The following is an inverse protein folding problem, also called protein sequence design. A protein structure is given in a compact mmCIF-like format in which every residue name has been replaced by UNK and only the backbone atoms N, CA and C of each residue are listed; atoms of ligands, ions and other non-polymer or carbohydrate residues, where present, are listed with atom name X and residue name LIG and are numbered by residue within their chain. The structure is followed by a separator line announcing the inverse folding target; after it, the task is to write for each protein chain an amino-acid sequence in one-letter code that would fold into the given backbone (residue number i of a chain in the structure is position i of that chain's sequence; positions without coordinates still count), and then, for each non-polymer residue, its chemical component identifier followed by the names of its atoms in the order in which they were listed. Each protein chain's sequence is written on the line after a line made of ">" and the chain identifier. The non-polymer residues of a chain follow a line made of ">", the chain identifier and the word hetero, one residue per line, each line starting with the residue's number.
data_IF_253657755693
#
_entry.id   IF_253657755693
#
_cell.length_a   1.000
_cell.length_b   1.000
_cell.length_c   1.000
_cell.angle_alpha   90.00
_cell.angle_beta   90.00
_cell.angle_gamma   90.00
#
_symmetry.space_group_name_H-M   'P 1'
#
loop_
_entity.id
_entity.type
_entity.pdbx_description
1 polymer ?
#
# COMPACT_ATOMS: atom_id res chain seq x y z
N UNK A 1 14.17 -6.32 9.15
CA UNK A 1 14.16 -5.44 10.12
C UNK A 1 14.51 -5.96 11.36
N UNK A 2 15.27 -6.56 12.51
CA UNK A 2 15.81 -7.15 13.69
C UNK A 2 15.94 -6.06 14.43
N UNK A 3 15.30 -5.84 15.41
CA UNK A 3 15.54 -4.96 16.64
C UNK A 3 15.72 -6.03 17.92
N UNK A 4 16.59 -6.07 19.10
CA UNK A 4 16.83 -6.43 19.79
C UNK A 4 17.51 -5.37 20.97
N UNK A 5 16.13 -5.62 22.31
CA UNK A 5 16.59 -4.37 23.21
C UNK A 5 16.89 -5.08 24.43
N UNK A 6 18.05 -5.52 25.56
CA UNK A 6 18.37 -5.82 26.89
C UNK A 6 18.59 -4.62 26.89
N UNK A 7 18.67 -4.65 28.88
CA UNK A 7 19.13 -3.85 29.88
C UNK A 7 20.29 -3.47 29.21
N UNK A 8 21.76 -4.27 28.94
CA UNK A 8 23.05 -4.59 28.74
C UNK A 8 23.32 -4.22 27.47
N UNK A 9 22.39 -4.15 26.07
CA UNK A 9 22.78 -3.92 24.78
C UNK A 9 21.33 -3.46 23.91
N UNK A 10 21.33 -2.62 23.12
CA UNK A 10 20.39 -2.69 21.92
C UNK A 10 20.83 -2.74 20.47
N UNK A 11 20.67 -3.70 20.25
CA UNK A 11 21.05 -4.54 18.79
C UNK A 11 20.03 -3.84 18.07
N UNK A 12 20.19 -3.18 16.60
CA UNK A 12 19.42 -3.02 15.67
C UNK A 12 20.12 -3.51 14.15
N UNK A 13 19.56 -4.27 13.33
CA UNK A 13 19.61 -4.97 11.97
C UNK A 13 18.76 -4.63 10.96
N UNK A 14 19.20 -3.40 10.13
CA UNK A 14 18.26 -3.20 8.99
C UNK A 14 18.69 -3.88 7.77
N UNK A 15 17.66 -4.36 6.83
CA UNK A 15 17.23 -4.96 5.71
C UNK A 15 16.51 -4.24 4.81
N UNK A 16 16.81 -3.62 3.59
CA UNK A 16 15.44 -3.05 3.08
C UNK A 16 16.20 -3.06 1.86
N UNK A 17 15.32 -2.33 0.71
CA UNK A 17 15.40 -2.08 -0.94
C UNK A 17 14.35 -0.96 -0.80
N UNK A 18 14.91 -0.07 -2.07
CA UNK A 18 13.91 1.25 -2.62
C UNK A 18 14.12 0.33 -3.65
N UNK A 19 12.60 0.69 -4.76
CA UNK A 19 13.03 0.39 -6.56
C UNK A 19 12.06 1.65 -6.58
N UNK A 20 12.40 2.12 -7.70
CA UNK A 20 11.94 2.99 -8.63
C UNK A 20 12.12 2.79 -9.78
N UNK A 21 11.06 3.27 -10.62
CA UNK A 21 11.09 2.72 -12.21
C UNK A 21 11.57 4.10 -13.27
N UNK A 22 11.43 3.41 -14.55
CA UNK A 22 12.48 4.87 -15.10
C UNK A 22 12.08 6.27 -15.33
N UNK A 23 11.14 6.93 -14.31
CA UNK A 23 10.85 8.15 -14.35
C UNK A 23 11.48 8.69 -13.08
N UNK A 24 12.46 7.76 -12.10
CA UNK A 24 13.06 8.50 -10.96
C UNK A 24 14.69 8.17 -11.59
N UNK A 25 15.44 8.71 -12.00
CA UNK A 25 17.22 8.61 -11.85
C UNK A 25 17.59 8.67 -10.33
N UNK A 26 18.13 7.48 -9.39
CA UNK A 26 19.11 7.46 -8.51
C UNK A 26 20.53 8.25 -8.28
N UNK A 27 20.64 9.16 -7.86
CA UNK A 27 22.32 10.46 -7.92
C UNK A 27 22.69 9.51 -6.80
N UNK A 28 23.81 9.14 -7.13
CA UNK A 28 24.85 8.19 -6.97
C UNK A 28 26.29 8.76 -6.01
N UNK A 29 26.88 8.91 -4.99
CA UNK A 29 28.23 8.97 -4.66
C UNK A 29 29.17 8.22 -5.93
N UNK A 30 30.03 8.96 -6.56
CA UNK A 30 30.35 8.35 -7.18
C UNK A 30 31.77 7.35 -6.70
N UNK A 31 32.24 7.66 -5.03
CA UNK A 31 33.08 6.49 -4.28
C UNK A 31 32.69 5.62 -3.68
N UNK A 32 31.60 5.85 -3.25
CA UNK A 32 30.32 5.18 -2.09
C UNK A 32 29.49 3.88 -2.72
N UNK A 33 28.79 4.79 -4.07
CA UNK A 33 28.10 4.12 -4.17
C UNK A 33 26.85 4.63 -3.46
N UNK A 34 26.54 5.25 -2.74
CA UNK A 34 25.87 5.19 -1.60
C UNK A 34 24.67 6.60 -2.70
N UNK A 35 23.15 6.52 -2.49
CA UNK A 35 22.50 7.48 -2.88
C UNK A 35 22.02 8.49 -2.51
N UNK A 36 22.58 9.56 -3.10
CA UNK A 36 22.81 11.27 -2.07
C UNK A 36 21.52 11.69 -2.43
N UNK A 37 20.77 12.04 -3.88
CA UNK A 37 19.76 12.57 -4.30
C UNK A 37 18.75 11.81 -4.99
N UNK A 38 17.92 11.96 -5.91
CA UNK A 38 16.95 11.71 -7.04
C UNK A 38 16.38 12.73 -7.63
N UNK A 39 16.86 12.35 -9.28
CA UNK A 39 16.12 13.50 -10.70
C UNK A 39 15.08 12.91 -10.94
N UNK A 40 14.15 13.37 -11.86
CA UNK A 40 13.28 12.88 -12.75
C UNK A 40 13.96 12.73 -13.76
N UNK A 41 13.62 11.49 -14.13
CA UNK A 41 14.11 10.72 -15.44
C UNK A 41 13.29 10.92 -16.30
N UNK A 42 14.05 10.85 -17.83
CA UNK A 42 12.72 11.08 -18.98
C UNK A 42 11.68 10.01 -19.04
N UNK A 43 10.82 10.61 -19.54
CA UNK A 43 9.47 10.08 -19.94
C UNK A 43 9.46 9.03 -20.80
N UNK A 44 9.67 7.67 -20.09
CA UNK A 44 9.14 6.66 -20.96
C UNK A 44 8.51 5.34 -20.29
N UNK A 45 8.24 4.51 -21.34
CA UNK A 45 7.49 2.80 -21.18
C UNK A 45 8.48 2.59 -19.77
N UNK A 46 7.97 2.27 -18.74
CA UNK A 46 9.04 1.80 -17.58
C UNK A 46 8.24 0.13 -17.93
N UNK A 47 7.44 -0.47 -18.51
CA UNK A 47 7.10 -2.01 -18.31
C UNK A 47 6.00 -2.27 -19.25
N UNK A 48 5.42 -3.32 -19.19
CA UNK A 48 4.12 -3.72 -19.79
C UNK A 48 3.08 -4.68 -19.33
N UNK A 49 2.15 -4.87 -19.27
CA UNK A 49 1.23 -5.97 -18.47
C UNK A 49 -0.11 -6.28 -19.02
N UNK A 50 -0.86 -7.49 -19.04
CA UNK A 50 -2.21 -8.02 -19.33
C UNK A 50 -2.64 -8.14 -18.63
N UNK A 51 -4.25 -7.80 -18.57
CA UNK A 51 -5.06 -8.03 -17.42
C UNK A 51 -6.11 -8.50 -18.12
N UNK A 52 -6.87 -9.27 -17.61
CA UNK A 52 -8.03 -9.90 -18.34
C UNK A 52 -9.14 -9.70 -17.02
N UNK A 53 -10.87 -9.21 -17.22
CA UNK A 53 -11.61 -9.27 -16.27
C UNK A 53 -12.80 -9.95 -17.24
N UNK A 54 -13.66 -11.14 -16.38
CA UNK A 54 -14.50 -11.77 -16.57
C UNK A 54 -15.54 -11.45 -16.03
N UNK A 55 -17.06 -11.33 -16.18
CA UNK A 55 -18.21 -11.01 -15.55
C UNK A 55 -19.73 -11.82 -15.64
N UNK A 56 -20.25 -12.01 -14.78
CA UNK A 56 -21.67 -12.44 -15.48
C UNK A 56 -22.26 -12.22 -14.27
N UNK A 57 -23.57 -11.66 -15.30
CA UNK A 57 -24.87 -11.12 -13.92
C UNK A 57 -26.28 -12.16 -15.18
N UNK A 58 -27.23 -12.75 -14.02
CA UNK A 58 -28.38 -13.52 -14.60
C UNK A 58 -29.35 -13.32 -13.20
N UNK A 59 -30.18 -13.17 -13.93
CA UNK A 59 -31.62 -13.14 -13.51
C UNK A 59 -32.45 -14.52 -13.09
N UNK A 60 -32.16 -14.49 -11.86
CA UNK A 60 -32.55 -15.91 -11.59
C UNK A 60 -34.20 -16.11 -11.10
N UNK A 61 -34.81 -15.11 -10.59
CA UNK A 61 -36.39 -15.18 -11.08
C UNK A 61 -36.33 -13.83 -11.40
N UNK A 62 -37.68 -12.88 -11.74
CA UNK A 62 -37.93 -11.45 -12.09
C UNK A 62 -37.59 -10.76 -11.06
N UNK A 63 -37.36 -10.59 -9.92
CA UNK A 63 -36.58 -10.17 -9.09
C UNK A 63 -35.34 -10.27 -8.39
N UNK A 64 -34.64 -10.99 -8.59
CA UNK A 64 -33.63 -11.52 -8.10
C UNK A 64 -32.50 -11.87 -9.47
N UNK A 65 -31.57 -10.88 -9.10
CA UNK A 65 -29.90 -11.06 -9.73
C UNK A 65 -29.20 -11.63 -9.31
N UNK A 66 -28.43 -12.24 -9.56
CA UNK A 66 -27.11 -12.77 -9.18
C UNK A 66 -25.69 -12.43 -10.27
N UNK A 67 -24.84 -12.10 -9.43
CA UNK A 67 -23.90 -11.71 -10.06
C UNK A 67 -22.52 -11.96 -9.69
N UNK A 68 -21.40 -12.11 -10.66
CA UNK A 68 -20.20 -12.48 -10.47
C UNK A 68 -18.98 -12.02 -11.40
N UNK A 69 -17.99 -11.69 -10.78
CA UNK A 69 -16.24 -11.32 -11.66
C UNK A 69 -15.40 -11.36 -11.16
N UNK A 70 -14.13 -11.75 -12.12
CA UNK A 70 -13.34 -11.60 -11.56
C UNK A 70 -12.67 -10.43 -12.42
N UNK A 71 -11.70 -10.19 -11.69
CA UNK A 71 -10.77 -8.93 -12.53
C UNK A 71 -9.74 -8.60 -11.84
N UNK A 72 -8.69 -7.88 -13.01
CA UNK A 72 -7.33 -8.09 -12.86
C UNK A 72 -6.80 -9.49 -13.15
N UNK A 73 -7.08 -10.26 -13.71
CA UNK A 73 -6.16 -11.20 -13.92
C UNK A 73 -5.32 -11.66 -15.04
N UNK A 74 -4.07 -11.20 -14.37
CA UNK A 74 -3.09 -10.68 -14.71
C UNK A 74 -1.46 -10.64 -14.09
N UNK A 75 -0.68 -10.12 -14.99
CA UNK A 75 0.77 -9.44 -14.36
C UNK A 75 1.12 -8.11 -15.33
N UNK A 76 1.95 -7.56 -14.83
CA UNK A 76 2.81 -6.29 -14.63
C UNK A 76 4.36 -6.65 -14.44
N UNK A 77 5.20 -6.49 -15.52
CA UNK A 77 6.48 -6.29 -15.94
C UNK A 77 6.82 -4.85 -16.23
N UNK A 78 8.02 -4.83 -14.97
CA UNK A 78 9.19 -3.57 -15.00
C UNK A 78 10.45 -4.10 -15.51
N UNK A 79 10.57 -3.30 -16.31
CA UNK A 79 11.83 -3.09 -16.95
C UNK A 79 12.25 -1.63 -16.80
N UNK A 80 13.91 -2.28 -16.27
CA UNK A 80 14.63 -0.88 -16.08
C UNK A 80 14.38 -0.51 -14.93
N UNK A 81 13.71 -1.29 -13.67
CA UNK A 81 13.83 -0.92 -12.23
C UNK A 81 15.24 -0.19 -11.62
N UNK A 82 15.35 1.16 -11.42
CA UNK A 82 16.16 1.41 -10.67
C UNK A 82 16.01 1.04 -8.91
N UNK A 83 17.16 0.31 -8.31
CA UNK A 83 17.33 -0.64 -6.82
C UNK A 83 18.41 0.36 -6.30
N UNK A 84 17.83 0.34 -5.14
CA UNK A 84 18.57 1.06 -4.12
C UNK A 84 18.30 -0.22 -2.81
N UNK A 85 19.45 -0.54 -2.15
CA UNK A 85 19.87 -1.69 -1.11
C UNK A 85 20.60 -1.00 0.25
N UNK A 86 20.19 -1.71 0.77
CA UNK A 86 20.77 -1.01 2.46
C UNK A 86 21.47 -1.74 2.56
N UNK A 87 22.93 -1.47 3.32
CA UNK A 87 23.88 -2.70 3.48
C UNK A 87 23.69 -3.62 4.62
N UNK A 88 23.52 -4.88 4.53
CA UNK A 88 23.02 -5.81 5.16
C UNK A 88 24.23 -6.41 6.07
N UNK A 89 25.41 -5.83 5.91
CA UNK A 89 26.97 -6.02 7.05
C UNK A 89 26.50 -4.90 8.03
N UNK A 90 26.13 -3.80 7.77
CA UNK A 90 25.81 -2.90 9.01
C UNK A 90 25.17 -3.26 10.07
N UNK A 91 25.35 -3.26 11.13
CA UNK A 91 24.15 -3.39 11.82
C UNK A 91 24.69 -1.82 13.05
N UNK A 92 23.64 -1.45 14.15
CA UNK A 92 23.95 -0.92 15.40
C UNK A 92 23.99 -1.41 16.14
N UNK A 93 25.36 -1.39 16.83
CA UNK A 93 25.12 -1.90 18.20
C UNK A 93 25.69 -1.03 19.38
N UNK A 94 24.60 -0.76 20.62
CA UNK A 94 24.75 0.19 22.10
C UNK A 94 24.88 -0.60 23.06
N UNK A 95 25.50 -0.75 23.88
CA UNK A 95 26.27 -1.21 24.90
C UNK A 95 25.91 -0.22 26.26
N UNK A 96 25.89 1.16 26.21
CA UNK A 96 25.74 2.19 26.84
C UNK A 96 26.89 3.22 27.30
N UNK A 97 27.04 4.21 27.95
CA UNK A 97 28.36 4.64 27.79
C UNK A 97 28.90 4.79 29.00
N UNK A 98 30.18 4.46 28.74
CA UNK A 98 31.29 4.35 30.16
C UNK A 98 31.83 5.24 30.97
N UNK A 99 31.59 6.73 30.16
CA UNK A 99 32.51 7.34 30.36
C UNK A 99 31.43 8.99 30.85
N UNK A 100 29.93 8.58 31.61
CA UNK A 100 29.39 9.42 31.67
C UNK A 100 29.59 10.56 32.82
N UNK A 101 30.13 11.88 32.61
CA UNK A 101 30.96 12.56 33.68
C UNK A 101 32.39 13.19 33.36
N UNK A 102 33.08 12.28 32.48
CA UNK A 102 34.33 12.42 32.31
C UNK A 102 34.62 13.65 32.03
N UNK A 103 35.91 14.31 32.14
CA UNK A 103 36.22 16.08 31.78
C UNK A 103 36.56 15.62 30.48
N UNK A 104 36.34 17.12 29.76
CA UNK A 104 37.38 17.02 28.65
C UNK A 104 38.60 16.74 28.56
N UNK A 105 39.32 16.64 27.27
CA UNK A 105 40.76 16.03 27.22
C UNK A 105 41.44 16.87 27.42
N UNK A 106 43.05 17.72 27.30
CA UNK A 106 44.01 18.64 26.65
C UNK A 106 43.26 19.42 25.42
N UNK A 107 42.50 18.47 24.54
CA UNK A 107 42.10 19.43 23.53
C UNK A 107 40.44 20.01 23.29
N UNK A 108 39.98 20.05 24.52
CA UNK A 108 38.60 20.23 24.41
C UNK A 108 37.69 19.30 23.95
N UNK A 109 37.99 18.15 23.63
CA UNK A 109 36.65 17.20 23.33
C UNK A 109 36.35 16.10 24.79
N UNK A 110 34.89 16.10 24.75
CA UNK A 110 34.56 15.60 25.77
C UNK A 110 34.10 13.75 25.03
N UNK A 111 34.89 13.12 25.77
CA UNK A 111 34.89 11.63 25.37
C UNK A 111 32.81 10.99 25.03
N UNK A 112 31.58 12.02 26.01
CA UNK A 112 30.45 11.94 25.77
C UNK A 112 29.93 12.24 24.45
N UNK A 113 30.42 12.99 23.88
CA UNK A 113 30.01 13.88 22.80
C UNK A 113 30.66 13.15 21.22
N UNK A 114 31.97 13.03 21.64
CA UNK A 114 32.65 11.47 20.72
C UNK A 114 31.77 10.43 20.49
N UNK A 115 31.23 9.63 21.88
CA UNK A 115 30.46 9.11 21.63
C UNK A 115 28.94 8.66 20.89
N UNK A 116 29.03 10.30 21.10
CA UNK A 116 27.40 10.16 20.78
C UNK A 116 27.12 10.58 19.01
N UNK A 117 28.01 11.44 18.45
CA UNK A 117 27.89 11.49 17.34
C UNK A 117 28.69 10.29 16.89
N UNK A 118 29.53 9.32 17.21
CA UNK A 118 29.86 7.77 17.11
C UNK A 118 28.53 7.01 16.80
N UNK A 119 27.41 7.02 17.53
CA UNK A 119 26.23 6.13 18.08
C UNK A 119 25.24 6.80 16.38
N UNK A 120 25.12 8.57 16.30
CA UNK A 120 24.60 9.00 15.24
C UNK A 120 24.95 8.50 13.79
N UNK A 121 26.35 8.59 13.70
CA UNK A 121 26.80 7.82 12.36
C UNK A 121 26.74 6.69 12.19
N UNK A 122 26.48 5.90 13.08
CA UNK A 122 26.16 4.28 13.05
C UNK A 122 24.67 4.01 12.91
N UNK A 123 23.89 4.94 13.11
CA UNK A 123 22.04 5.02 12.98
C UNK A 123 22.02 5.66 11.27
N UNK A 124 23.13 7.08 11.23
CA UNK A 124 22.65 7.04 9.73
C UNK A 124 23.41 5.80 8.76
N UNK A 125 24.41 5.15 8.98
CA UNK A 125 24.66 4.33 8.27
C UNK A 125 24.02 3.28 8.05
N UNK A 126 22.68 2.38 9.23
CA UNK A 126 21.72 2.21 8.94
C UNK A 126 20.96 2.47 7.57
N UNK A 127 20.31 3.63 7.93
CA UNK A 127 19.06 4.75 6.97
C UNK A 127 20.03 4.33 5.13
N UNK A 128 21.44 4.48 4.92
CA UNK A 128 21.91 4.93 3.87
C UNK A 128 21.46 3.61 2.96
N UNK A 129 21.29 3.71 1.27
CA UNK A 129 20.92 2.95 0.48
C UNK A 129 22.18 3.02 -0.48
N UNK A 130 22.12 2.21 -1.02
CA UNK A 130 23.41 1.71 -2.07
C UNK A 130 22.68 1.37 -3.51
N UNK A 131 23.16 1.85 -4.49
CA UNK A 131 22.34 1.80 -5.84
C UNK A 131 23.27 0.21 -6.28
N UNK A 132 22.03 -0.94 -6.33
CA UNK A 132 22.23 -2.15 -7.04
C UNK A 132 21.70 -2.53 -8.32
N UNK A 133 21.94 -3.30 -8.89
CA UNK A 133 21.96 -3.53 -10.78
C UNK A 133 20.00 -3.52 -10.97
N UNK A 134 19.97 -2.82 -11.84
CA UNK A 134 18.59 -2.55 -12.66
C UNK A 134 18.06 -3.99 -12.95
N UNK A 135 16.92 -4.56 -12.03
CA UNK A 135 16.25 -5.51 -12.67
C UNK A 135 15.02 -5.33 -13.01
N UNK A 136 14.45 -6.35 -13.86
CA UNK A 136 13.53 -6.30 -14.48
C UNK A 136 12.25 -7.30 -12.98
N UNK A 137 11.15 -6.82 -12.99
CA UNK A 137 10.20 -7.36 -11.32
C UNK A 137 9.29 -7.59 -12.19
N UNK A 138 8.58 -8.60 -12.32
CA UNK A 138 6.94 -9.13 -12.64
C UNK A 138 6.34 -9.65 -11.47
N UNK A 139 4.93 -8.44 -11.52
CA UNK A 139 4.09 -8.58 -10.70
C UNK A 139 3.04 -9.05 -11.02
N UNK A 140 2.43 -10.10 -9.85
CA UNK A 140 0.95 -10.44 -10.08
C UNK A 140 -0.15 -8.99 -9.82
N UNK A 141 -0.74 -9.14 -10.98
CA UNK A 141 -1.90 -8.10 -10.56
C UNK A 141 -3.18 -8.73 -9.01
N UNK A 142 -3.35 -7.75 -9.04
CA UNK A 142 -4.27 -8.36 -7.46
C UNK A 142 -5.75 -8.44 -7.65
N UNK A 143 -6.00 -9.51 -8.27
CA UNK A 143 -6.95 -10.34 -8.53
C UNK A 143 -8.53 -10.52 -7.56
N UNK A 144 -9.30 -9.84 -7.86
CA UNK A 144 -10.36 -9.45 -7.17
C UNK A 144 -12.04 -10.13 -7.77
N UNK A 145 -12.19 -10.99 -6.99
CA UNK A 145 -13.34 -11.45 -7.06
C UNK A 145 -14.45 -10.97 -6.08
N UNK A 146 -15.44 -10.33 -7.04
CA UNK A 146 -16.90 -10.39 -6.31
C UNK A 146 -17.86 -10.99 -6.98
N UNK A 147 -18.63 -11.46 -5.87
CA UNK A 147 -20.39 -12.26 -5.91
C UNK A 147 -21.32 -11.47 -5.38
N UNK A 148 -22.30 -11.62 -6.05
CA UNK A 148 -23.34 -10.07 -5.18
C UNK A 148 -24.74 -10.61 -5.85
N UNK A 149 -25.68 -10.68 -4.81
CA UNK A 149 -26.62 -10.78 -5.36
C UNK A 149 -27.78 -9.82 -5.04
N UNK A 150 -28.80 -9.29 -6.04
CA UNK A 150 -29.98 -7.79 -5.45
C UNK A 150 -30.89 -8.52 -5.31
N UNK A 151 -31.91 -8.08 -4.53
CA UNK A 151 -33.41 -8.60 -4.42
C UNK A 151 -34.32 -7.43 -4.81
N UNK A 152 -35.25 -7.15 -5.36
CA UNK A 152 -35.79 -6.33 -5.61
C UNK A 152 -37.12 -6.12 -4.95
N UNK A 153 -37.89 -5.58 -4.68
CA UNK A 153 -39.39 -5.13 -4.51
C UNK A 153 -40.42 -3.98 -5.01
N UNK A 154 -41.70 -4.22 -4.65
CA UNK A 154 -42.14 -2.77 -5.14
C UNK A 154 -41.70 -2.32 -6.02
N UNK A 155 -41.96 -2.84 -7.56
CA UNK A 155 -41.29 -2.44 -9.05
C UNK A 155 -40.03 -1.61 -8.54
N UNK A 156 -38.97 -2.18 -8.08
CA UNK A 156 -38.11 -1.71 -8.19
C UNK A 156 -37.93 -0.54 -6.99
N UNK A 157 -38.40 -0.28 -6.65
CA UNK A 157 -38.53 1.34 -5.86
C UNK A 157 -37.49 0.61 -4.50
N UNK A 158 -37.61 -0.04 -3.80
CA UNK A 158 -36.76 -0.93 -3.01
C UNK A 158 -35.83 -1.94 -3.62
N UNK A 159 -34.32 -2.40 -3.13
CA UNK A 159 -33.62 -2.88 -3.44
C UNK A 159 -32.78 -3.67 -2.18
N UNK A 160 -32.68 -4.94 -2.14
CA UNK A 160 -31.72 -5.36 -1.22
C UNK A 160 -30.36 -6.06 -1.69
N UNK A 161 -29.23 -5.55 -1.62
CA UNK A 161 -28.21 -6.00 -1.86
C UNK A 161 -27.14 -6.88 -1.30
N UNK A 162 -26.70 -7.88 -1.87
CA UNK A 162 -25.03 -8.51 -0.73
C UNK A 162 -24.16 -8.35 -1.71
N UNK A 163 -22.70 -8.31 -1.52
CA UNK A 163 -21.46 -8.50 -2.15
C UNK A 163 -20.68 -9.19 -1.49
N UNK A 164 -20.02 -9.64 -1.84
CA UNK A 164 -18.89 -10.19 -1.62
C UNK A 164 -17.67 -10.01 -2.51
N UNK A 165 -16.98 -9.40 -1.55
CA UNK A 165 -15.00 -9.48 -2.12
C UNK A 165 -13.86 -9.92 -2.00
N UNK A 166 -13.62 -10.56 -2.69
CA UNK A 166 -11.99 -11.27 -1.86
C UNK A 166 -11.18 -10.32 -3.07
N UNK A 167 -10.03 -10.07 -2.95
CA UNK A 167 -9.02 -9.69 -3.21
C UNK A 167 -7.82 -10.50 -2.73
N UNK A 168 -6.69 -11.21 -4.24
CA UNK A 168 -6.27 -12.08 -3.79
C UNK A 168 -4.90 -11.27 -4.13
N UNK A 169 -3.49 -11.41 -3.74
CA UNK A 169 -2.49 -11.07 -3.78
C UNK A 169 -1.84 -10.02 -2.98
N UNK A 170 -0.52 -10.10 -2.91
CA UNK A 170 0.11 -9.68 -1.50
C UNK A 170 0.06 -10.36 -0.74
N UNK A 171 0.81 -9.52 0.62
CA UNK A 171 1.32 -10.08 1.81
C UNK A 171 -0.52 -10.85 2.41
N UNK A 172 -1.45 -10.41 2.05
CA UNK A 172 -2.50 -10.85 3.11
C UNK A 172 -3.83 -10.80 2.02
N UNK A 173 -4.34 -11.76 1.89
CA UNK A 173 -5.94 -11.42 0.76
C UNK A 173 -7.10 -10.56 2.08
N UNK A 174 -7.25 -9.62 1.16
CA UNK A 174 -9.06 -8.65 1.50
C UNK A 174 -10.15 -9.90 1.52
N UNK A 175 -10.86 -9.63 2.02
CA UNK A 175 -12.03 -10.38 2.11
C UNK A 175 -13.06 -9.27 2.73
N UNK A 176 -14.01 -9.20 2.10
CA UNK A 176 -15.66 -7.92 2.43
C UNK A 176 -16.70 -8.57 2.04
N UNK A 177 -17.42 -8.71 2.97
CA UNK A 177 -19.03 -9.08 3.03
C UNK A 177 -19.74 -7.46 3.39
N UNK A 178 -20.00 -6.64 1.87
CA UNK A 178 -21.26 -5.69 2.34
C UNK A 178 -23.22 -6.15 2.54
N UNK A 179 -23.73 -5.35 3.09
CA UNK A 179 -25.24 -5.57 2.65
C UNK A 179 -25.19 -3.73 2.55
N UNK A 180 -26.55 -3.85 1.63
CA UNK A 180 -26.90 -2.80 1.38
C UNK A 180 -28.56 -2.68 1.09
N UNK A 181 -28.97 -1.46 1.24
CA UNK A 181 -30.92 -1.06 1.11
C UNK A 181 -30.80 -0.10 0.25
N UNK A 182 -31.33 0.31 -0.74
CA UNK A 182 -31.81 1.17 -2.12
C UNK A 182 -32.46 1.35 -2.22
N UNK A 183 -32.88 2.38 -2.31
CA UNK A 183 -34.13 2.88 -2.10
C UNK A 183 -34.36 4.09 -3.00
N UNK A 184 -35.45 3.98 -4.61
CA UNK A 184 -35.63 4.79 -5.99
C UNK A 184 -36.89 5.50 -5.36
N UNK A 185 -37.06 6.18 -4.76
CA UNK A 185 -38.48 6.93 -4.58
C UNK A 185 -39.17 7.30 -5.66
N UNK A 186 -38.03 7.93 -6.68
CA UNK A 186 -38.27 8.66 -8.30
C UNK A 186 -37.30 8.19 -8.90
N UNK A 187 -37.44 8.26 -10.20
CA UNK A 187 -36.80 7.39 -10.85
C UNK A 187 -35.59 8.86 -11.24
N UNK A 188 -35.35 9.68 -10.83
CA UNK A 188 -34.57 10.83 -10.54
C UNK A 188 -33.89 10.42 -8.97
N UNK A 189 -34.30 9.84 -8.36
CA UNK A 189 -33.69 9.95 -6.71
C UNK A 189 -32.96 8.89 -6.50
N UNK A 190 -32.06 8.48 -5.87
CA UNK A 190 -31.67 7.16 -5.38
C UNK A 190 -31.26 7.55 -4.01
N UNK A 191 -31.37 6.32 -3.62
CA UNK A 191 -30.59 6.91 -1.54
C UNK A 191 -30.34 5.25 -1.50
N UNK A 192 -29.30 5.23 -0.80
CA UNK A 192 -28.58 4.00 -0.60
C UNK A 192 -28.37 3.85 1.10
N UNK A 193 -28.19 3.04 1.56
CA UNK A 193 -27.60 2.32 2.86
C UNK A 193 -27.06 1.18 2.89
N UNK A 194 -25.81 1.12 3.28
CA UNK A 194 -25.25 0.08 3.20
C UNK A 194 -23.89 -0.17 4.40
N UNK A 195 -23.58 -1.57 5.02
CA UNK A 195 -22.61 -2.07 6.09
C UNK A 195 -21.66 -2.88 5.36
N UNK A 196 -20.50 -2.89 5.84
CA UNK A 196 -19.67 -3.30 5.61
C UNK A 196 -18.95 -4.57 6.88
N UNK A 197 -18.44 -6.10 6.67
CA UNK A 197 -17.77 -6.42 7.29
C UNK A 197 -16.19 -6.51 6.57
N UNK A 198 -15.11 -6.59 6.94
CA UNK A 198 -13.84 -7.05 6.36
C UNK A 198 -12.62 -7.44 7.10
N UNK A 199 -11.94 -8.36 6.76
CA UNK A 199 -10.83 -8.71 7.07
C UNK A 199 -9.45 -7.60 8.39
N UNK A 200 -10.47 -6.46 7.69
CA UNK A 200 -9.74 -5.46 8.18
C UNK A 200 -10.18 -4.18 9.32
N UNK A 201 -11.59 -4.43 9.09
CA UNK A 201 -12.74 -3.51 10.31
C UNK A 201 -13.89 -3.98 9.58
N UNK A 202 -15.02 -2.74 10.03
CA UNK A 202 -16.83 -2.87 9.51
C UNK A 202 -16.55 -1.28 9.00
N UNK A 203 -17.47 -0.76 8.38
CA UNK A 203 -17.70 0.11 7.95
C UNK A 203 -19.48 0.27 7.75
N UNK A 204 -19.69 1.83 7.57
CA UNK A 204 -21.67 1.67 7.59
C UNK A 204 -21.04 2.94 6.64
N UNK A 205 -22.38 3.11 5.44
CA UNK A 205 -22.03 3.96 4.47
C UNK A 205 -23.34 4.40 3.83
N UNK A 206 -23.42 5.88 3.45
CA UNK A 206 -24.32 6.36 3.25
C UNK A 206 -24.61 6.78 1.80
N UNK A 207 -25.34 6.75 0.51
CA UNK A 207 -25.36 7.91 -0.66
C UNK A 207 -26.59 8.13 -1.10
N UNK A 208 -26.62 9.25 -1.80
CA UNK A 208 -27.49 10.11 -2.08
C UNK A 208 -27.07 10.07 -3.46
N UNK A 209 -28.16 9.73 -4.44
CA UNK A 209 -27.74 10.08 -5.89
C UNK A 209 -28.97 10.61 -6.53
N UNK A 210 -28.69 11.75 -7.39
CA UNK A 210 -29.45 12.75 -8.26
C UNK A 210 -29.57 12.62 -9.82
N UNK A 211 -30.09 11.52 -10.61
CA UNK A 211 -29.92 11.39 -11.37
C UNK A 211 -30.70 11.99 -12.57
N UNK A 212 -30.74 12.99 -13.25
CA UNK A 212 -31.27 13.94 -14.07
C UNK A 212 -31.03 13.66 -15.89
N UNK A 213 -31.88 13.79 -16.73
CA UNK A 213 -31.56 13.16 -18.22
C UNK A 213 -29.95 14.72 -18.20
N UNK A 214 -29.03 14.30 -18.60
CA UNK A 214 -27.53 14.81 -18.63
C UNK A 214 -27.35 15.18 -17.50
N UNK A 215 -27.71 15.47 -16.26
CA UNK A 215 -26.88 15.42 -15.04
C UNK A 215 -27.08 14.13 -14.72
N UNK A 216 -25.72 13.94 -13.53
CA UNK A 216 -25.95 12.87 -12.68
C UNK A 216 -24.70 13.72 -11.30
N UNK A 217 -25.34 13.70 -10.37
CA UNK A 217 -24.96 14.52 -9.32
C UNK A 217 -24.90 13.35 -7.93
N UNK A 218 -24.01 12.92 -6.94
CA UNK A 218 -23.74 11.88 -6.33
C UNK A 218 -23.11 12.26 -4.85
N UNK A 219 -24.00 12.52 -3.37
CA UNK A 219 -22.93 12.67 -2.47
C UNK A 219 -23.07 11.26 -1.69
N UNK A 220 -21.79 10.92 -1.51
CA UNK A 220 -21.52 9.52 -0.13
C UNK A 220 -20.65 9.99 1.24
N UNK A 221 -21.00 8.92 1.77
CA UNK A 221 -20.43 9.31 3.53
C UNK A 221 -20.23 7.66 3.93
N UNK A 222 -18.89 7.23 4.21
CA UNK A 222 -18.39 5.76 4.66
C UNK A 222 -17.89 6.35 6.35
N UNK A 223 -18.25 5.42 7.14
CA UNK A 223 -17.61 5.55 8.60
C UNK A 223 -17.12 4.34 8.99
#
# INVERSE_FOLDING_TARGET
>A
MDISMSQDEWFIKQAGHIQASSLLKLETDPETGEITDYDTGDFGVAGFGLGFDLGATYELIDNLTLSAALTDIGFMQWNNLTRGETDPTKEFRYTGFDNIGAEDDEEGNNPFDDKADELGDDLEALAKFYKSDSQSVTNSLRTTMRIGAEYSILDNHISFGLLSTTRFGGHRTYAEGMAAVNFRPLSALHITLNGSVSNMGSSVGAILNVCAPGFNLFFGTDY
#
